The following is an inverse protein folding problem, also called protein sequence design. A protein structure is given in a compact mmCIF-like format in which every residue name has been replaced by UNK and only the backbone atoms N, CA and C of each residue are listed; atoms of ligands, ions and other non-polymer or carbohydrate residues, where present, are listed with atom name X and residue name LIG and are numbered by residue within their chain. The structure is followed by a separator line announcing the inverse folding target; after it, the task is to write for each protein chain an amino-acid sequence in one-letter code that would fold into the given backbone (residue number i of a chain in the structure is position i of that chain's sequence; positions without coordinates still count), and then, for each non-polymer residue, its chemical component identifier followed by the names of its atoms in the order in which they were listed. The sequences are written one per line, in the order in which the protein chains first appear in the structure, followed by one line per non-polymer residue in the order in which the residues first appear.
data_IF_819625771489
#
_entry.id   IF_819625771489
#
_cell.length_a   1.000
_cell.length_b   1.000
_cell.length_c   1.000
_cell.angle_alpha   90.00
_cell.angle_beta   90.00
_cell.angle_gamma   90.00
#
_symmetry.space_group_name_H-M   'P 1'
#
loop_
_entity.id
_entity.type
_entity.pdbx_description
1 polymer ?
#
# COMPACT_ATOMS: atom_id res chain seq x y z
N UNK A 1 18.82 -36.56 30.96
CA UNK A 1 18.83 -35.12 30.20
C UNK A 1 18.36 -35.20 28.51
N UNK A 2 17.65 -35.56 28.06
CA UNK A 2 16.70 -35.84 26.72
C UNK A 2 17.04 -34.24 26.28
N UNK A 3 17.73 -34.24 25.07
CA UNK A 3 17.12 -32.97 24.25
C UNK A 3 16.59 -32.97 23.33
N UNK A 4 15.45 -32.48 23.51
CA UNK A 4 14.58 -32.28 21.99
C UNK A 4 15.72 -31.44 21.02
N UNK A 5 15.16 -32.25 20.05
CA UNK A 5 15.72 -31.10 18.91
C UNK A 5 14.60 -31.05 18.14
N UNK A 6 13.99 -29.52 17.86
CA UNK A 6 12.51 -29.22 17.01
C UNK A 6 13.39 -29.19 15.80
N UNK A 7 12.65 -30.09 14.48
CA UNK A 7 12.79 -29.80 13.13
C UNK A 7 12.05 -28.52 12.80
N UNK A 8 12.10 -27.68 12.48
CA UNK A 8 11.29 -26.82 11.86
C UNK A 8 11.28 -27.23 9.94
N UNK A 9 10.15 -28.13 10.09
CA UNK A 9 9.84 -27.59 8.30
C UNK A 9 9.41 -26.38 7.49
N UNK A 10 10.43 -24.95 6.85
CA UNK A 10 9.98 -24.54 5.96
C UNK A 10 9.19 -24.99 4.76
N UNK A 11 8.14 -24.94 4.34
CA UNK A 11 7.49 -24.95 2.96
C UNK A 11 8.02 -24.40 1.99
N UNK A 12 8.64 -24.60 0.68
CA UNK A 12 9.15 -23.69 -0.42
C UNK A 12 8.23 -23.57 -1.39
N UNK A 13 7.50 -22.65 -1.18
CA UNK A 13 6.68 -22.01 -2.25
C UNK A 13 6.59 -19.95 -2.12
N UNK A 14 7.81 -19.77 -2.52
CA UNK A 14 7.92 -18.42 -2.99
C UNK A 14 9.20 -18.30 -4.00
N UNK A 15 9.47 -18.77 -4.94
CA UNK A 15 10.70 -19.14 -5.49
C UNK A 15 11.15 -17.71 -6.13
N UNK A 16 11.16 -16.19 -5.45
CA UNK A 16 11.73 -15.37 -6.26
C UNK A 16 13.25 -15.78 -6.77
N UNK A 17 13.74 -15.69 -8.26
CA UNK A 17 14.69 -15.85 -8.96
C UNK A 17 15.68 -15.62 -7.71
N UNK A 18 16.38 -16.98 -7.33
CA UNK A 18 17.47 -16.79 -6.71
C UNK A 18 18.59 -16.15 -7.84
N UNK A 19 18.48 -16.12 -8.89
CA UNK A 19 19.64 -15.47 -9.59
C UNK A 19 19.40 -13.93 -9.53
N UNK A 20 18.23 -13.54 -9.40
CA UNK A 20 17.55 -12.03 -9.22
C UNK A 20 18.23 -11.62 -7.72
N UNK A 21 17.71 -12.34 -7.08
CA UNK A 21 18.22 -11.91 -5.60
C UNK A 21 19.90 -12.02 -5.06
N UNK A 22 20.48 -13.01 -6.34
CA UNK A 22 22.35 -12.76 -6.08
C UNK A 22 23.14 -11.58 -6.71
N UNK A 23 21.79 -11.55 -7.87
CA UNK A 23 22.35 -9.86 -8.66
C UNK A 23 22.30 -8.83 -7.71
N UNK A 24 21.43 -9.31 -7.16
CA UNK A 24 20.94 -7.99 -6.40
C UNK A 24 21.49 -7.29 -5.16
N UNK A 25 22.10 -8.52 -4.37
CA UNK A 25 23.07 -8.76 -3.61
C UNK A 25 24.26 -8.60 -3.68
N UNK A 26 24.73 -8.90 -4.88
CA UNK A 26 26.03 -8.55 -5.53
C UNK A 26 26.18 -7.31 -5.92
N UNK A 27 25.11 -6.10 -6.55
CA UNK A 27 25.01 -5.34 -6.88
C UNK A 27 25.10 -3.94 -5.42
N UNK A 28 24.73 -4.79 -4.22
CA UNK A 28 24.19 -4.03 -2.98
C UNK A 28 25.69 -4.19 -2.37
N UNK A 29 26.37 -5.25 -2.25
CA UNK A 29 27.49 -5.64 -2.32
C UNK A 29 28.81 -4.56 -2.85
N UNK A 30 28.99 -4.67 -4.11
CA UNK A 30 29.76 -3.61 -4.65
C UNK A 30 29.69 -1.90 -4.65
N UNK A 31 28.19 -1.82 -4.34
CA UNK A 31 28.38 -0.51 -3.79
C UNK A 31 28.44 -0.07 -1.81
N UNK A 32 28.64 -1.03 -1.09
CA UNK A 32 29.28 -1.69 -0.03
C UNK A 32 31.35 -1.10 0.24
N UNK A 33 31.54 -1.22 -0.69
CA UNK A 33 33.17 -1.61 -0.84
C UNK A 33 33.84 -0.09 -1.09
N UNK A 34 33.16 1.29 -0.57
CA UNK A 34 33.89 2.35 -1.02
C UNK A 34 33.90 3.16 0.42
N UNK A 35 35.39 2.68 0.36
CA UNK A 35 35.63 3.39 1.96
C UNK A 35 35.47 5.09 2.59
N UNK A 36 34.52 5.77 1.56
CA UNK A 36 34.52 7.00 1.97
C UNK A 36 32.93 7.38 2.15
N UNK A 37 32.10 6.81 2.88
CA UNK A 37 30.37 7.25 2.71
C UNK A 37 29.82 7.19 3.84
N UNK A 38 29.38 8.41 4.33
CA UNK A 38 28.69 8.63 5.19
C UNK A 38 27.29 8.19 5.43
N UNK A 39 26.63 7.57 6.71
CA UNK A 39 25.66 6.68 6.52
C UNK A 39 24.85 7.71 7.84
N UNK A 40 23.40 7.73 7.30
CA UNK A 40 22.39 8.14 8.72
C UNK A 40 21.39 7.15 9.12
N UNK A 41 20.83 6.83 9.97
CA UNK A 41 19.77 6.25 10.51
C UNK A 41 18.43 7.47 11.22
N UNK A 42 17.70 6.92 11.05
CA UNK A 42 16.68 7.86 11.47
C UNK A 42 14.72 7.13 11.33
N UNK A 43 14.21 7.65 12.45
CA UNK A 43 13.25 7.31 12.34
C UNK A 43 12.36 8.84 11.81
N UNK A 44 10.83 8.35 11.37
CA UNK A 44 10.04 9.93 11.03
C UNK A 44 8.92 9.35 11.47
N UNK A 45 8.12 10.40 12.17
CA UNK A 45 6.73 10.33 12.59
C UNK A 45 5.89 11.63 11.96
N UNK A 46 4.61 11.23 11.66
CA UNK A 46 3.97 12.03 11.05
C UNK A 46 2.44 11.98 11.00
N UNK A 47 1.67 12.86 10.09
CA UNK A 47 0.39 12.12 9.46
C UNK A 47 -0.01 12.16 8.02
N UNK A 48 -0.82 10.78 7.66
CA UNK A 48 -1.29 10.78 6.29
C UNK A 48 -2.23 10.88 5.79
N UNK A 49 -2.34 11.38 4.96
CA UNK A 49 -3.97 11.76 4.21
C UNK A 49 -4.08 11.04 2.87
N UNK A 50 -5.34 10.60 2.69
CA UNK A 50 -6.12 9.85 1.10
C UNK A 50 -6.57 11.01 0.59
N UNK A 51 -5.96 10.61 -0.81
CA UNK A 51 -6.81 11.30 -1.87
C UNK A 51 -7.49 10.36 -2.78
N UNK A 52 -8.61 10.30 -2.81
CA UNK A 52 -9.43 8.83 -3.32
C UNK A 52 -10.58 9.69 -3.88
N UNK A 53 -11.31 8.62 -4.33
CA UNK A 53 -13.18 8.76 -4.63
C UNK A 53 -13.84 8.74 -3.41
N UNK A 54 -13.53 8.24 -2.42
CA UNK A 54 -14.12 8.66 -0.82
C UNK A 54 -13.67 9.83 0.25
N UNK A 55 -14.29 10.95 0.65
CA UNK A 55 -13.81 11.60 1.56
C UNK A 55 -13.45 12.80 0.28
N UNK A 56 -12.58 13.66 0.97
CA UNK A 56 -12.49 14.79 0.18
C UNK A 56 -11.14 15.25 -0.65
N UNK A 57 -11.21 15.78 -1.74
CA UNK A 57 -10.36 15.90 -3.03
C UNK A 57 -8.99 16.98 -2.86
N UNK A 58 -8.75 17.85 -1.86
CA UNK A 58 -7.87 18.35 -1.92
C UNK A 58 -6.31 17.66 -1.20
N UNK A 59 -5.42 17.91 -2.35
CA UNK A 59 -3.79 17.68 -2.36
C UNK A 59 -3.27 18.02 -1.33
N UNK A 60 -3.22 19.09 -0.90
CA UNK A 60 -2.51 20.03 0.47
C UNK A 60 -3.10 19.53 1.89
N UNK A 61 -2.42 18.77 2.82
CA UNK A 61 -2.86 19.11 4.10
C UNK A 61 -4.40 19.50 4.15
N UNK A 62 -5.11 19.10 4.53
CA UNK A 62 -6.39 18.82 4.73
C UNK A 62 -6.10 18.46 6.39
N UNK A 63 -6.39 20.10 7.42
CA UNK A 63 -6.54 20.17 8.67
C UNK A 63 -7.22 18.37 9.20
N UNK A 64 -6.42 17.94 9.84
CA UNK A 64 -6.82 17.04 10.49
C UNK A 64 -7.77 17.71 11.47
N UNK A 65 -8.82 17.09 12.13
CA UNK A 65 -9.22 16.96 13.29
C UNK A 65 -10.37 18.04 12.71
N UNK A 66 -11.16 17.11 12.19
CA UNK A 66 -12.78 16.96 13.49
C UNK A 66 -12.30 16.55 14.45
N UNK A 67 -11.80 17.38 15.37
CA UNK A 67 -10.94 16.99 16.85
C UNK A 67 -12.26 16.12 17.69
N UNK A 68 -13.67 17.19 17.52
CA UNK A 68 -14.75 16.09 17.60
C UNK A 68 -14.96 14.94 17.58
N UNK A 69 -14.43 14.09 16.99
CA UNK A 69 -14.58 12.80 15.95
C UNK A 69 -13.16 11.85 15.96
N UNK A 70 -12.14 12.92 16.77
CA UNK A 70 -10.87 11.60 17.06
C UNK A 70 -11.69 10.70 17.62
N UNK A 71 -11.91 10.98 19.03
CA UNK A 71 -12.27 9.31 19.62
C UNK A 71 -13.57 8.37 18.56
N UNK A 72 -14.04 8.89 18.26
CA UNK A 72 -14.71 7.88 16.87
C UNK A 72 -13.46 6.75 15.66
N UNK A 73 -12.71 7.82 14.74
CA UNK A 73 -11.72 7.63 13.98
C UNK A 73 -10.29 7.13 14.67
N UNK A 74 -10.28 7.82 15.40
CA UNK A 74 -8.52 7.72 15.62
C UNK A 74 -7.99 9.37 14.81
N UNK A 75 -6.83 9.21 15.39
CA UNK A 75 -5.64 10.18 14.55
C UNK A 75 -5.08 9.58 13.51
N UNK A 76 -5.16 10.05 12.47
CA UNK A 76 -4.27 9.16 11.28
C UNK A 76 -2.83 9.96 11.38
N UNK A 77 -2.10 8.71 11.21
CA UNK A 77 -1.06 8.41 11.86
C UNK A 77 -0.12 8.05 10.70
N UNK A 78 1.29 8.57 10.60
CA UNK A 78 2.44 7.88 9.96
C UNK A 78 3.26 7.96 11.10
N UNK A 79 4.11 6.40 10.92
CA UNK A 79 5.64 6.51 11.28
C UNK A 79 6.11 5.27 10.35
N UNK A 80 7.45 5.67 10.52
CA UNK A 80 8.57 5.05 9.84
C UNK A 80 10.05 5.21 10.01
N UNK A 81 10.90 4.13 9.51
CA UNK A 81 12.28 4.14 9.91
C UNK A 81 13.16 4.54 8.29
N UNK A 82 13.88 5.39 8.55
CA UNK A 82 15.11 5.38 7.28
C UNK A 82 16.85 5.36 7.65
N UNK A 83 17.22 4.91 6.19
CA UNK A 83 18.75 4.73 5.96
C UNK A 83 19.14 5.33 4.96
N UNK A 84 20.10 6.27 5.15
CA UNK A 84 20.73 7.11 4.64
C UNK A 84 21.88 6.87 4.00
N UNK A 85 22.27 6.63 2.64
CA UNK A 85 23.67 6.92 1.73
C UNK A 85 23.93 7.83 1.30
N UNK A 86 24.39 8.58 1.99
CA UNK A 86 25.13 10.19 1.05
C UNK A 86 26.63 9.54 0.29
N UNK A 87 26.71 9.46 -0.85
CA UNK A 87 27.40 9.42 -2.16
C UNK A 87 28.01 10.81 -2.07
N UNK A 88 27.87 11.91 -1.79
CA UNK A 88 28.18 13.41 -1.61
C UNK A 88 27.52 14.50 -1.00
N UNK A 89 27.85 15.58 -0.47
CA UNK A 89 26.75 16.64 0.13
C UNK A 89 25.73 17.22 -0.24
N UNK A 90 25.52 16.93 -1.83
CA UNK A 90 24.11 16.95 -2.57
C UNK A 90 23.29 15.71 -2.24
N UNK A 91 23.99 14.85 -2.76
CA UNK A 91 23.10 13.64 -3.30
C UNK A 91 23.11 12.62 -2.39
N UNK A 92 21.94 11.92 -2.29
CA UNK A 92 21.42 10.80 -1.12
C UNK A 92 20.91 9.93 -1.86
N UNK A 93 20.85 8.61 -1.47
CA UNK A 93 19.85 7.41 -1.76
C UNK A 93 19.51 7.33 -0.33
N UNK A 94 18.18 7.01 -0.22
CA UNK A 94 17.72 6.90 1.31
C UNK A 94 16.86 5.28 0.51
N UNK A 95 16.50 4.16 1.61
CA UNK A 95 15.80 3.66 2.03
C UNK A 95 14.89 4.14 2.73
N UNK A 96 13.59 3.51 2.72
CA UNK A 96 12.75 3.48 3.87
C UNK A 96 11.67 3.05 3.77
N UNK A 97 11.19 2.52 5.30
CA UNK A 97 10.56 1.41 5.75
C UNK A 97 9.02 2.26 6.91
N UNK A 98 8.02 2.33 6.39
CA UNK A 98 6.95 3.00 7.13
C UNK A 98 5.35 2.16 7.48
N UNK A 99 4.89 2.70 8.39
CA UNK A 99 3.71 2.24 8.45
C UNK A 99 2.83 3.38 8.59
N UNK A 100 1.54 3.34 7.95
CA UNK A 100 0.61 4.61 7.76
C UNK A 100 -1.13 4.13 8.06
N UNK A 101 -1.28 5.10 8.56
CA UNK A 101 -2.74 4.55 8.88
C UNK A 101 -3.76 5.94 8.79
N UNK A 102 -4.32 5.63 7.47
CA UNK A 102 -5.27 6.85 6.47
C UNK A 102 -6.67 6.58 6.94
N UNK A 103 -7.57 7.33 6.64
CA UNK A 103 -8.75 7.49 7.06
C UNK A 103 -9.54 8.41 5.71
N UNK A 104 -10.78 8.02 5.65
CA UNK A 104 -11.29 8.31 4.58
C UNK A 104 -13.01 8.72 5.31
N UNK A 105 -13.42 9.98 5.03
CA UNK A 105 -15.03 10.19 5.43
C UNK A 105 -15.55 11.05 4.62
N UNK A 106 -16.96 10.63 3.81
CA UNK A 106 -17.40 11.28 3.28
C UNK A 106 -18.34 12.75 3.70
N UNK A 107 -18.53 12.63 4.89
CA UNK A 107 -18.47 13.72 5.86
C UNK A 107 -18.22 14.89 5.58
N UNK A 108 -16.59 14.45 5.40
CA UNK A 108 -15.56 15.53 5.25
C UNK A 108 -15.72 16.51 4.28
N UNK A 109 -16.21 15.68 2.96
CA UNK A 109 -15.96 16.45 1.31
C UNK A 109 -16.66 17.55 1.33
N UNK A 110 -16.64 18.03 0.23
CA UNK A 110 -16.95 19.65 -0.17
C UNK A 110 -18.20 19.40 -0.97
N UNK A 111 -18.30 18.53 -1.43
CA UNK A 111 -19.35 18.02 -2.55
C UNK A 111 -20.52 17.43 -2.21
N UNK A 112 -21.70 18.12 -2.68
CA UNK A 112 -22.53 17.27 -1.19
C UNK A 112 -23.58 15.79 -2.02
N UNK A 113 -23.09 15.74 -3.23
CA UNK A 113 -23.62 13.82 -3.43
C UNK A 113 -22.34 12.96 -2.32
N UNK A 114 -21.43 13.74 -2.47
CA UNK A 114 -20.19 12.50 -1.45
C UNK A 114 -20.78 12.81 -0.23
N UNK A 115 -21.15 13.46 0.45
CA UNK A 115 -21.94 13.89 1.93
C UNK A 115 -22.94 13.21 1.79
N UNK A 116 -24.12 13.29 1.06
CA UNK A 116 -25.43 12.51 0.75
C UNK A 116 -25.06 11.07 0.89
N UNK A 117 -23.60 10.10 0.33
CA UNK A 117 -23.43 8.96 0.48
C UNK A 117 -22.63 8.53 1.71
N UNK A 118 -22.29 9.28 2.45
CA UNK A 118 -21.83 9.06 3.75
C UNK A 118 -21.07 7.75 4.11
N UNK A 119 -20.06 7.47 3.04
CA UNK A 119 -19.28 6.36 3.39
C UNK A 119 -18.00 6.63 3.85
N UNK A 120 -17.20 5.69 4.69
CA UNK A 120 -16.29 5.99 5.60
C UNK A 120 -15.24 4.84 5.81
N UNK A 121 -14.47 4.94 6.36
CA UNK A 121 -13.10 3.80 6.76
C UNK A 121 -11.76 4.45 7.21
N UNK A 122 -11.20 3.25 7.13
CA UNK A 122 -9.73 3.40 8.01
C UNK A 122 -9.04 1.97 6.85
N UNK A 123 -7.82 2.67 6.48
CA UNK A 123 -6.86 1.19 5.92
C UNK A 123 -5.25 1.36 6.81
N UNK A 124 -4.96 0.50 6.83
CA UNK A 124 -3.82 0.21 7.46
C UNK A 124 -2.47 -0.20 6.38
N UNK A 125 -1.63 0.61 5.44
CA UNK A 125 -0.51 0.64 4.70
C UNK A 125 0.80 0.87 4.97
N UNK A 126 1.69 -0.28 4.75
CA UNK A 126 3.17 -0.55 5.04
C UNK A 126 3.41 -0.30 3.90
N UNK A 127 4.56 0.83 3.86
CA UNK A 127 5.23 0.78 3.03
C UNK A 127 7.18 0.47 2.91
N UNK A 128 7.60 0.36 1.62
CA UNK A 128 8.96 0.71 1.46
C UNK A 128 9.23 1.34 0.20
N UNK A 129 10.07 1.87 0.23
CA UNK A 129 10.71 2.68 -0.87
C UNK A 129 12.27 2.52 -0.86
N UNK A 130 12.81 3.06 -2.27
CA UNK A 130 13.76 3.80 -2.31
C UNK A 130 14.24 5.03 -3.26
N UNK A 131 14.62 6.18 -2.59
CA UNK A 131 14.22 7.56 -2.78
C UNK A 131 15.70 7.84 -2.92
N UNK A 132 15.73 8.63 -4.01
CA UNK A 132 16.94 9.51 -4.07
C UNK A 132 16.72 11.24 -3.97
N UNK A 133 17.59 11.89 -2.81
CA UNK A 133 17.54 13.00 -2.26
C UNK A 133 18.18 13.94 -2.87
N UNK A 134 18.19 15.55 -3.15
CA UNK A 134 18.73 16.38 -3.79
C UNK A 134 19.07 17.32 -2.60
N UNK A 135 20.17 17.88 -1.75
CA UNK A 135 20.03 18.64 -0.86
C UNK A 135 20.53 19.79 -1.50
N UNK A 136 19.72 20.73 -1.52
CA UNK A 136 20.50 22.14 -2.12
C UNK A 136 21.67 22.90 -1.89
N UNK A 137 22.02 22.86 -0.54
CA UNK A 137 23.08 22.98 0.31
C UNK A 137 23.68 21.91 0.59
N UNK A 138 25.55 22.54 0.85
CA UNK A 138 26.16 20.98 0.74
C UNK A 138 25.65 20.65 2.66
N UNK A 139 25.19 19.47 2.86
CA UNK A 139 25.37 19.04 3.89
C UNK A 139 26.40 18.71 5.07
N UNK A 140 27.41 19.46 5.13
CA UNK A 140 28.98 19.24 5.22
C UNK A 140 29.49 19.15 6.62
N UNK A 141 30.49 18.75 7.37
CA UNK A 141 30.83 17.72 8.53
C UNK A 141 31.31 19.16 9.16
N UNK A 142 32.56 20.22 8.21
CA UNK A 142 32.44 21.21 9.08
C UNK A 142 32.01 22.13 10.02
N UNK A 143 30.70 22.31 9.60
CA UNK A 143 30.02 23.30 10.17
C UNK A 143 28.88 22.45 11.13
N UNK A 144 29.14 23.07 12.49
CA UNK A 144 28.32 22.98 13.67
C UNK A 144 26.22 22.66 13.64
N UNK A 145 26.20 23.73 12.80
CA UNK A 145 24.67 23.87 12.31
C UNK A 145 24.61 24.56 10.65
N UNK A 146 23.43 23.65 10.54
CA UNK A 146 23.25 23.71 9.02
C UNK A 146 21.70 23.74 8.37
N UNK A 147 21.64 24.50 7.49
CA UNK A 147 20.02 24.47 7.23
C UNK A 147 19.56 23.73 5.28
N UNK A 148 19.52 22.99 5.22
CA UNK A 148 19.32 22.37 3.80
C UNK A 148 17.70 21.90 3.18
N UNK A 149 17.18 22.76 2.61
CA UNK A 149 16.17 22.49 1.92
C UNK A 149 16.34 20.98 0.88
N UNK A 150 15.45 19.96 0.67
CA UNK A 150 15.72 19.51 -0.68
C UNK A 150 14.98 18.83 -1.36
N UNK A 151 15.28 18.27 -2.35
CA UNK A 151 13.99 17.58 -3.02
C UNK A 151 14.31 16.08 -2.66
N UNK A 152 13.12 15.18 -3.38
CA UNK A 152 13.40 13.95 -3.43
C UNK A 152 12.21 12.82 -4.30
N UNK A 153 12.86 12.51 -5.16
CA UNK A 153 11.73 11.41 -5.84
C UNK A 153 12.61 9.59 -5.64
N UNK A 154 11.07 8.63 -5.79
CA UNK A 154 11.54 7.53 -6.21
C UNK A 154 10.67 6.52 -6.41
N UNK A 155 10.95 5.37 -5.36
CA UNK A 155 10.09 4.50 -6.20
C UNK A 155 9.96 3.38 -5.02
N UNK A 156 8.61 2.61 -4.72
CA UNK A 156 8.38 1.76 -3.82
C UNK A 156 7.05 0.86 -4.19
N UNK A 157 6.99 0.01 -3.42
CA UNK A 157 5.55 -0.58 -2.53
C UNK A 157 5.04 -0.33 -1.80
N UNK A 158 3.79 -0.48 -1.63
CA UNK A 158 2.78 -0.37 -0.68
C UNK A 158 1.83 -1.47 -0.46
N UNK A 159 1.80 -2.46 1.01
CA UNK A 159 1.14 -3.35 0.75
C UNK A 159 -0.31 -2.80 2.01
N UNK A 160 -1.57 -2.94 1.90
CA UNK A 160 -2.73 -2.56 2.09
C UNK A 160 -3.91 -3.81 2.41
N UNK A 161 -5.21 -3.33 2.74
CA UNK A 161 -6.23 -4.04 2.75
C UNK A 161 -7.30 -3.61 1.58
N UNK A 162 -7.04 -4.39 0.59
CA UNK A 162 -7.47 -4.30 -0.65
C UNK A 162 -9.45 -4.70 -0.38
N UNK A 163 -10.50 -4.01 -0.94
CA UNK A 163 -11.50 -5.23 -0.62
C UNK A 163 -11.38 -6.54 -2.13
N UNK A 164 -11.97 -7.48 -1.40
CA UNK A 164 -12.27 -8.78 -2.35
C UNK A 164 -14.02 -9.11 -2.20
N UNK A 165 -14.37 -9.69 -3.02
CA UNK A 165 -15.51 -10.58 -3.27
C UNK A 165 -15.36 -11.77 -3.91
N UNK A 166 -16.17 -13.00 -2.77
CA UNK A 166 -16.23 -14.13 -3.56
C UNK A 166 -17.96 -14.27 -3.49
N UNK A 167 -17.67 -14.41 -5.10
CA UNK A 167 -19.85 -14.67 -5.73
C UNK A 167 -19.14 -16.32 -5.34
N UNK A 168 -20.39 -16.44 -5.14
CA UNK A 168 -20.56 -18.23 -4.40
C UNK A 168 -21.57 -18.34 -5.70
N UNK A 169 -21.90 -19.40 -6.92
CA UNK A 169 -22.63 -19.44 -7.31
C UNK A 169 -23.31 -20.75 -6.96
N UNK A 170 -24.78 -21.06 -6.22
CA UNK A 170 -25.36 -22.75 -5.76
C UNK A 170 -26.97 -22.95 -6.51
N UNK A 171 -27.08 -24.17 -6.55
CA UNK A 171 -28.16 -24.37 -7.07
C UNK A 171 -29.02 -24.22 -6.09
N UNK A 172 -30.43 -24.58 -6.43
CA UNK A 172 -31.45 -23.47 -5.74
C UNK A 172 -31.89 -25.05 -4.63
N UNK A 173 -31.79 -25.03 -3.37
CA UNK A 173 -32.29 -26.33 -2.76
C UNK A 173 -33.58 -26.19 -2.03
N UNK A 174 -33.99 -27.42 -2.22
CA UNK A 174 -35.69 -27.69 -1.34
C UNK A 174 -35.54 -27.86 -0.24
N UNK A 175 -36.49 -27.70 0.55
CA UNK A 175 -36.88 -27.64 2.03
C UNK A 175 -35.50 -28.51 2.81
N UNK A 176 -34.97 -30.03 2.47
CA UNK A 176 -34.28 -31.00 3.09
C UNK A 176 -32.82 -30.63 2.44
N UNK A 177 -32.77 -29.85 1.87
CA UNK A 177 -31.62 -29.18 1.45
C UNK A 177 -30.32 -29.36 0.76
N UNK A 178 -31.37 -30.00 -0.25
CA UNK A 178 -30.73 -31.24 -1.38
C UNK A 178 -30.68 -29.75 -3.05
N UNK A 179 -29.93 -30.09 -3.41
CA UNK A 179 -29.74 -29.03 -4.67
C UNK A 179 -30.34 -29.99 -5.51
N UNK A 180 -31.65 -28.80 -6.74
CA UNK A 180 -31.91 -28.88 -7.68
C UNK A 180 -30.86 -28.96 -8.94
N UNK A 181 -31.61 -29.78 -9.83
CA UNK A 181 -31.32 -29.32 -11.41
C UNK A 181 -32.03 -28.31 -12.01
N UNK A 182 -31.40 -27.29 -11.84
CA UNK A 182 -31.82 -25.70 -13.01
C UNK A 182 -32.47 -26.24 -14.33
N UNK A 183 -33.51 -25.26 -13.93
CA UNK A 183 -34.78 -25.79 -15.35
C UNK A 183 -34.43 -24.73 -16.99
N UNK A 184 -33.65 -23.30 -15.87
CA UNK A 184 -33.32 -22.12 -16.89
C UNK A 184 -31.88 -22.32 -16.45
N UNK A 185 -30.57 -21.26 -17.92
CA UNK A 185 -29.49 -20.59 -17.25
C UNK A 185 -29.74 -19.70 -16.41
N UNK A 186 -30.80 -18.93 -15.42
CA UNK A 186 -30.58 -18.58 -14.66
C UNK A 186 -31.48 -19.11 -13.52
N UNK A 187 -31.68 -19.79 -12.95
CA UNK A 187 -32.14 -21.02 -12.28
C UNK A 187 -30.88 -21.14 -10.95
N UNK A 188 -30.36 -20.27 -10.62
CA UNK A 188 -29.63 -20.73 -9.82
C UNK A 188 -29.43 -19.30 -8.76
N UNK A 189 -28.84 -19.43 -7.57
CA UNK A 189 -28.66 -17.93 -6.73
C UNK A 189 -27.08 -17.90 -6.60
N UNK A 190 -27.28 -15.99 -6.58
CA UNK A 190 -25.35 -16.14 -6.55
C UNK A 190 -25.46 -15.10 -5.61
N UNK A 191 -24.93 -15.70 -4.27
CA UNK A 191 -24.70 -14.90 -2.82
C UNK A 191 -23.05 -14.05 -3.00
N UNK A 192 -23.04 -13.22 -2.33
CA UNK A 192 -21.59 -12.38 -2.40
C UNK A 192 -21.28 -12.07 -0.66
N UNK A 193 -19.84 -12.79 -0.74
CA UNK A 193 -19.51 -12.11 0.48
C UNK A 193 -18.36 -11.35 0.31
N UNK A 194 -18.09 -10.23 1.23
CA UNK A 194 -17.38 -9.04 1.37
C UNK A 194 -16.47 -9.47 1.87
N UNK A 195 -15.26 -9.59 1.99
CA UNK A 195 -13.52 -9.75 2.83
C UNK A 195 -12.54 -9.13 2.41
N UNK A 196 -11.78 -8.52 3.40
CA UNK A 196 -10.39 -7.47 3.35
C UNK A 196 -9.65 -8.40 3.18
N UNK A 197 -8.42 -8.11 2.06
CA UNK A 197 -7.14 -9.21 1.66
C UNK A 197 -6.06 -8.18 1.57
N UNK A 198 -5.21 -8.80 1.88
CA UNK A 198 -3.33 -8.05 1.54
C UNK A 198 -3.44 -7.75 0.17
N UNK A 199 -2.92 -6.91 -0.58
CA UNK A 199 -2.33 -6.50 -1.65
C UNK A 199 -1.21 -5.44 -1.30
N UNK A 200 -0.34 -5.87 -2.79
CA UNK A 200 0.86 -4.85 -2.66
C UNK A 200 0.79 -4.21 -4.20
N UNK A 201 1.04 -3.38 -4.22
CA UNK A 201 1.43 -2.65 -5.51
C UNK A 201 2.54 -1.54 -5.36
N UNK A 202 3.01 -1.47 -6.52
CA UNK A 202 4.05 0.07 -6.39
C UNK A 202 3.49 1.21 -6.65
N UNK A 203 4.56 1.92 -5.73
CA UNK A 203 4.28 3.39 -5.85
C UNK A 203 5.23 4.10 -6.44
N UNK A 204 5.24 5.85 -6.49
CA UNK A 204 6.04 6.50 -6.84
C UNK A 204 5.86 7.64 -5.83
N UNK A 205 6.81 7.81 -4.85
CA UNK A 205 6.94 8.82 -3.91
C UNK A 205 7.71 10.39 -4.34
N UNK A 206 7.44 11.22 -3.64
CA UNK A 206 8.04 12.25 -4.56
C UNK A 206 8.01 13.28 -3.29
N UNK A 207 8.73 14.76 -3.60
CA UNK A 207 8.74 15.25 -2.32
C UNK A 207 9.84 16.39 -1.97
N UNK A 208 9.43 16.78 -1.27
CA UNK A 208 10.18 18.41 -0.84
C UNK A 208 10.38 18.60 1.15
N UNK A 209 12.01 18.54 1.53
CA UNK A 209 11.88 18.53 2.80
C UNK A 209 12.77 19.45 3.15
N UNK A 210 13.15 20.03 4.37
CA UNK A 210 13.68 20.91 5.35
C UNK A 210 14.68 20.03 6.17
N UNK A 211 16.18 19.85 5.75
CA UNK A 211 17.16 19.44 7.14
C UNK A 211 17.76 20.36 7.97
N UNK A 212 17.67 20.32 9.18
CA UNK A 212 18.62 20.92 9.66
C UNK A 212 19.26 20.29 10.77
N UNK A 213 20.78 20.24 10.92
CA UNK A 213 21.59 19.80 11.16
C UNK A 213 22.22 20.78 12.86
N UNK A 214 22.26 20.47 14.00
CA UNK A 214 22.30 20.94 14.85
C UNK A 214 23.62 20.68 15.72
N UNK A 215 24.15 18.95 15.45
CA UNK A 215 25.48 19.40 15.93
C UNK A 215 25.77 18.15 14.93
N UNK A 216 27.25 17.48 15.20
CA UNK A 216 28.48 16.63 14.15
C UNK A 216 27.51 15.81 13.82
N UNK A 217 26.81 14.55 14.76
CA UNK A 217 25.99 13.53 14.70
C UNK A 217 24.35 13.79 14.35
N UNK A 218 23.68 14.36 14.35
CA UNK A 218 22.48 14.60 15.07
C UNK A 218 21.57 15.58 13.85
N UNK A 219 20.49 15.09 13.26
CA UNK A 219 19.95 16.19 12.50
C UNK A 219 18.43 15.84 12.28
N UNK A 220 17.50 17.11 12.66
CA UNK A 220 16.49 17.00 12.38
C UNK A 220 15.86 17.31 10.92
N UNK A 221 14.64 17.11 10.98
CA UNK A 221 13.95 17.43 9.55
C UNK A 221 11.95 17.14 9.20
N UNK A 222 11.93 17.74 8.29
CA UNK A 222 10.54 18.12 8.51
C UNK A 222 10.16 17.87 6.36
N UNK A 223 9.31 16.58 6.00
CA UNK A 223 8.73 16.39 4.82
C UNK A 223 7.81 16.47 4.52
N UNK A 224 7.21 17.07 3.44
CA UNK A 224 6.12 16.64 2.56
C UNK A 224 6.27 16.00 1.72
N UNK A 225 5.66 14.77 1.55
CA UNK A 225 5.92 13.31 0.88
C UNK A 225 4.02 13.33 0.21
N UNK A 226 4.26 13.39 -1.30
CA UNK A 226 3.17 12.88 -1.93
C UNK A 226 3.42 11.49 -2.87
N UNK A 227 2.62 10.37 -2.71
CA UNK A 227 2.92 9.14 -3.36
C UNK A 227 1.82 8.73 -4.26
N UNK A 228 1.69 8.61 -5.42
CA UNK A 228 1.85 8.44 -6.53
C UNK A 228 0.71 6.61 -5.92
N UNK A 229 -0.21 6.35 -5.81
CA UNK A 229 -0.28 4.90 -5.85
C UNK A 229 -1.00 4.73 -7.05
N UNK A 230 -0.48 3.72 -7.47
CA UNK A 230 -0.46 3.21 -9.00
C UNK A 230 -2.04 1.84 -8.62
N UNK A 231 -3.04 2.30 -8.26
CA UNK A 231 -4.01 1.88 -7.42
C UNK A 231 -5.30 2.75 -7.09
N UNK A 232 -6.54 2.27 -7.36
CA UNK A 232 -7.35 3.34 -7.05
C UNK A 232 -8.43 2.02 -5.79
N UNK A 233 -7.96 1.65 -4.72
CA UNK A 233 -8.66 0.64 -3.78
C UNK A 233 -7.92 1.27 -2.76
N UNK A 234 -7.66 2.21 -2.11
CA UNK A 234 -6.96 2.41 -0.67
C UNK A 234 -7.60 3.39 -0.29
N UNK A 235 -9.27 3.33 -0.55
CA UNK A 235 -10.59 3.93 0.00
C UNK A 235 -11.79 2.85 -0.15
N UNK A 236 -11.51 1.75 -0.44
CA UNK A 236 -12.15 0.79 -0.90
C UNK A 236 -13.67 1.20 -1.69
N UNK A 237 -13.43 2.37 -2.22
CA UNK A 237 -14.61 2.68 -3.19
C UNK A 237 -14.44 1.40 -4.08
N UNK A 238 -13.74 0.66 -4.65
CA UNK A 238 -13.32 -0.02 -5.76
C UNK A 238 -13.56 -1.14 -5.78
N UNK A 239 -13.39 -2.32 -6.13
CA UNK A 239 -13.32 -3.77 -6.30
C UNK A 239 -12.89 -4.55 -7.66
N UNK A 240 -11.64 -4.69 -7.89
CA UNK A 240 -11.14 -4.51 -9.40
C UNK A 240 -11.74 -6.12 -9.44
N UNK A 241 -12.02 -6.30 -11.07
CA UNK A 241 -12.33 -7.68 -11.39
C UNK A 241 -11.57 -9.29 -10.92
N UNK A 242 -10.19 -8.67 -10.82
CA UNK A 242 -8.89 -9.80 -10.64
C UNK A 242 -9.08 -10.16 -8.58
N UNK A 243 -9.72 -9.18 -8.12
CA UNK A 243 -10.01 -9.69 -6.69
C UNK A 243 -11.11 -9.84 -6.83
N UNK A 244 -12.17 -10.19 -7.44
CA UNK A 244 -13.60 -11.05 -7.70
C UNK A 244 -13.14 -12.81 -7.43
N UNK A 245 -13.64 -13.46 -6.85
CA UNK A 245 -13.52 -14.44 -7.11
C UNK A 245 -14.45 -15.58 -6.83
N UNK A 246 -14.86 -16.46 -8.38
CA UNK A 246 -16.38 -17.01 -8.38
C UNK A 246 -15.98 -18.50 -8.39
N UNK A 247 -17.00 -18.57 -6.97
CA UNK A 247 -16.83 -20.05 -6.44
C UNK A 247 -18.49 -21.01 -6.93
N UNK A 248 -17.98 -22.15 -7.64
CA UNK A 248 -19.40 -22.61 -8.27
C UNK A 248 -19.75 -23.91 -7.17
N UNK A 249 -20.58 -24.21 -6.95
CA UNK A 249 -20.90 -25.42 -6.45
C UNK A 249 -21.23 -26.62 -7.24
N UNK A 250 -20.35 -27.90 -6.65
CA UNK A 250 -20.23 -28.78 -7.60
C UNK A 250 -21.22 -29.73 -7.23
N UNK A 251 -22.57 -30.01 -6.16
CA UNK A 251 -23.54 -30.88 -6.03
C UNK A 251 -24.24 -31.52 -7.31
N UNK A 252 -24.33 -30.78 -8.38
CA UNK A 252 -24.24 -30.93 -9.42
C UNK A 252 -23.58 -31.00 -10.41
N UNK A 253 -23.24 -32.17 -11.91
CA UNK A 253 -21.58 -32.05 -12.16
C UNK A 253 -21.90 -32.27 -13.93
N UNK A 254 -21.27 -31.49 -14.38
CA UNK A 254 -21.46 -31.69 -15.89
C UNK A 254 -21.04 -32.76 -16.20
N UNK A 255 -21.48 -33.93 -17.28
CA UNK A 255 -21.47 -34.69 -17.82
C UNK A 255 -20.10 -34.81 -18.60
N UNK A 256 -19.40 -33.68 -19.30
CA UNK A 256 -19.08 -33.81 -19.98
C UNK A 256 -17.59 -33.42 -19.42
N UNK A 257 -17.81 -32.39 -18.38
CA UNK A 257 -16.47 -31.85 -18.07
C UNK A 257 -16.03 -32.46 -16.12
N UNK A 258 -16.83 -33.15 -16.00
CA UNK A 258 -16.96 -33.31 -14.30
C UNK A 258 -16.83 -32.57 -13.12
N UNK A 259 -16.44 -31.17 -13.51
CA UNK A 259 -16.69 -29.64 -12.85
C UNK A 259 -18.45 -29.40 -12.57
N UNK A 260 -18.31 -28.41 -11.84
CA UNK A 260 -19.57 -28.19 -11.43
C UNK A 260 -20.51 -27.70 -12.45
N UNK A 261 -21.73 -28.00 -12.93
CA UNK A 261 -22.56 -27.89 -14.11
C UNK A 261 -22.85 -26.28 -14.08
N UNK A 262 -22.31 -25.25 -13.32
CA UNK A 262 -22.60 -24.04 -12.99
C UNK A 262 -21.53 -23.39 -13.88
N UNK A 263 -20.24 -24.15 -14.37
CA UNK A 263 -19.41 -23.51 -15.47
C UNK A 263 -19.19 -24.11 -16.57
N UNK A 264 -20.68 -24.20 -17.29
CA UNK A 264 -20.71 -24.49 -18.53
C UNK A 264 -21.77 -24.32 -19.55
N UNK A 265 -21.41 -24.12 -20.72
CA UNK A 265 -22.64 -23.24 -21.53
C UNK A 265 -23.29 -22.23 -21.12
N UNK A 266 -24.45 -21.98 -21.37
CA UNK A 266 -25.31 -20.83 -20.62
C UNK A 266 -25.02 -20.38 -19.39
N UNK A 267 -25.07 -21.05 -18.45
CA UNK A 267 -25.15 -20.91 -16.82
C UNK A 267 -23.84 -20.19 -16.66
N UNK A 268 -22.30 -20.68 -17.06
CA UNK A 268 -21.30 -19.98 -17.21
C UNK A 268 -21.42 -18.43 -17.52
N UNK A 269 -21.66 -18.12 -18.78
CA UNK A 269 -22.19 -16.71 -19.33
C UNK A 269 -23.06 -15.85 -18.66
N UNK A 270 -24.42 -16.44 -17.77
CA UNK A 270 -24.89 -15.78 -17.05
C UNK A 270 -24.50 -15.59 -15.41
N UNK A 271 -23.67 -16.27 -15.29
CA UNK A 271 -22.61 -16.04 -13.91
C UNK A 271 -22.00 -15.59 -14.17
N UNK A 272 -20.76 -15.05 -15.35
CA UNK A 272 -20.19 -13.82 -15.68
C UNK A 272 -20.80 -12.46 -16.02
N UNK A 273 -21.81 -12.59 -16.20
CA UNK A 273 -23.38 -11.47 -16.42
C UNK A 273 -23.06 -11.07 -15.19
N UNK A 274 -23.52 -11.90 -13.64
CA UNK A 274 -23.81 -11.26 -12.60
C UNK A 274 -22.73 -10.38 -11.83
N UNK A 275 -21.38 -11.34 -12.44
CA UNK A 275 -19.88 -11.12 -11.90
C UNK A 275 -19.66 -9.39 -12.44
N UNK A 276 -20.02 -9.24 -13.61
CA UNK A 276 -19.83 -7.73 -14.55
C UNK A 276 -20.67 -7.09 -13.68
N UNK A 277 -22.12 -7.25 -13.70
CA UNK A 277 -23.10 -6.69 -12.99
C UNK A 277 -22.99 -6.12 -11.69
N UNK A 278 -22.42 -6.85 -10.53
CA UNK A 278 -21.75 -6.80 -9.59
C UNK A 278 -20.71 -5.81 -9.58
N UNK A 279 -19.79 -5.70 -10.07
CA UNK A 279 -18.66 -5.25 -10.60
C UNK A 279 -19.04 -3.66 -10.15
N UNK A 280 -19.77 -3.44 -11.69
CA UNK A 280 -20.07 -2.23 -12.17
C UNK A 280 -21.13 -1.57 -10.72
N UNK A 281 -22.16 -2.28 -9.89
CA UNK A 281 -22.92 -1.75 -9.12
C UNK A 281 -21.86 -1.53 -8.06
N UNK A 282 -20.91 -2.06 -7.72
CA UNK A 282 -19.96 -1.37 -6.01
C UNK A 282 -18.79 -0.65 -6.49
N UNK A 283 -18.29 -0.40 -7.78
CA UNK A 283 -17.24 0.62 -8.32
C UNK A 283 -18.16 1.97 -8.13
N UNK A 284 -17.23 3.14 -7.39
CA UNK A 284 -17.94 4.10 -6.14
C UNK A 284 -16.67 4.69 -7.22
N UNK A 285 -17.36 6.48 -7.87
CA UNK A 285 -16.65 7.90 -7.99
C UNK A 285 -15.87 7.49 -9.93
N UNK A 286 -14.52 8.02 -9.47
CA UNK A 286 -14.14 7.95 -11.03
C UNK A 286 -13.09 7.11 -11.65
N UNK A 287 -13.36 6.02 -12.22
CA UNK A 287 -13.14 4.72 -12.77
C UNK A 287 -11.69 5.04 -13.33
N UNK A 288 -10.99 6.10 -13.82
CA UNK A 288 -9.69 6.70 -14.02
C UNK A 288 -8.90 7.26 -13.49
N UNK A 289 -9.34 7.56 -12.46
CA UNK A 289 -8.44 8.06 -11.23
C UNK A 289 -7.50 7.01 -10.69
N UNK A 290 -6.59 7.40 -10.28
CA UNK A 290 -5.95 6.78 -9.26
C UNK A 290 -5.89 6.85 -7.67
N UNK A 291 -5.35 6.87 -6.88
CA UNK A 291 -5.58 7.18 -5.07
C UNK A 291 -4.18 7.87 -5.28
N UNK A 292 -3.63 8.50 -4.45
CA UNK A 292 -2.89 9.73 -3.66
C UNK A 292 -3.02 9.47 -2.40
N UNK A 293 -1.71 9.22 -1.86
CA UNK A 293 -1.38 9.28 0.02
C UNK A 293 -0.20 10.24 0.14
N UNK A 294 -0.61 11.22 0.52
CA UNK A 294 -0.15 12.55 1.27
C UNK A 294 0.51 12.27 2.70
N UNK A 295 1.58 12.57 3.01
CA UNK A 295 2.36 12.48 4.44
C UNK A 295 3.14 14.07 4.69
N UNK A 296 2.77 14.52 6.10
CA UNK A 296 3.76 15.11 6.66
C UNK A 296 4.46 14.67 7.44
N UNK A 297 5.65 15.09 7.86
CA UNK A 297 6.49 14.15 8.59
C UNK A 297 7.37 14.97 9.73
N UNK A 298 7.69 14.71 10.51
CA UNK A 298 9.12 15.05 11.48
C UNK A 298 9.78 14.14 11.54
N UNK A 299 11.47 13.99 11.33
CA UNK A 299 11.89 13.24 11.79
C UNK A 299 13.53 13.43 12.90
N UNK A 300 14.67 12.54 12.82
CA UNK A 300 15.30 12.35 13.59
C UNK A 300 16.25 11.69 12.57
N UNK A 301 17.39 12.41 12.60
CA UNK A 301 18.33 11.09 11.76
C UNK A 301 20.07 11.26 12.57
N UNK A 302 20.82 10.46 12.95
CA UNK A 302 22.04 10.40 13.64
C UNK A 302 22.77 9.50 12.63
N UNK A 303 23.93 10.52 11.62
CA UNK A 303 24.94 10.39 10.70
C UNK A 303 25.99 9.45 11.56
N UNK A 304 26.67 8.42 10.78
CA UNK A 304 27.80 7.81 11.36
C UNK A 304 28.79 7.46 9.89
N UNK A 305 29.71 6.66 10.40
CA UNK A 305 30.62 6.67 9.15
C UNK A 305 32.16 7.85 9.16
N UNK A 306 32.92 7.59 8.55
CA UNK A 306 34.27 8.35 8.49
C UNK A 306 33.38 9.78 7.55
N UNK A 307 33.73 10.63 7.64
CA UNK A 307 33.30 11.74 6.31
C UNK A 307 34.48 11.62 5.18
N UNK A 308 34.00 11.61 3.58
CA UNK A 308 34.62 11.74 2.72
C UNK A 308 35.51 13.17 3.13
N UNK A 309 37.16 12.24 2.19
CA UNK A 309 38.46 13.13 2.06
C UNK A 309 38.08 13.15 0.65
N UNK A 310 37.94 15.06 0.83
CA UNK A 310 37.73 15.05 -0.96
C UNK A 310 38.74 15.85 -0.87
N UNK A 311 39.46 15.09 -2.01
CA UNK A 311 40.72 15.78 -2.29
C UNK A 311 40.37 17.50 -2.91
N UNK A 312 41.35 18.09 -2.38
CA UNK A 312 41.65 19.41 -3.31
C UNK A 312 41.93 19.52 -4.66
#
# INVERSE_FOLDING_TARGET
MQKLIFKITINPYSFMNKKLLFSFLTLLGTVVSLKAQRNELGIRLGMSNLVGDIGKTNYILQQPLDLDRASEWGVPFYGGILYRFNFNPHQTVRLDLGYNQVQFSDKAAKEEYRRNRNSFGKNNIYEASLVFEYNLFPVNNEQMSMLSPYIFGGIGGIMFDAPKATLTHDFRRNADGVAQAPISETDFVTTTEYSLGKKTVAQIPFGVGLKYKFNHGWAVFAEATFRYSLTDQLDHSKILAKDVISNYNADILSPTTGGSLLQTGNYYSVSKEREASFISKRSLGDTKSRDWMNTFSLGLTYSFGRPPCYCD
#
